data_IF_013517681634
#
_entry.id   IF_013517681634
#
_cell.length_a   1.000
_cell.length_b   1.000
_cell.length_c   1.000
_cell.angle_alpha   90.00
_cell.angle_beta   90.00
_cell.angle_gamma   90.00
#
_symmetry.space_group_name_H-M   'P 1'
#
loop_
_entity.id
_entity.type
_entity.pdbx_description
1 polymer ?
#
# COMPACT_ATOMS: atom_id res chain seq x y z
N UNK A 1 -27.48 10.45 -22.84
CA UNK A 1 -28.42 9.74 -21.71
C UNK A 1 -28.91 10.83 -20.93
N UNK A 2 -29.73 11.17 -20.23
CA UNK A 2 -29.85 11.77 -18.86
C UNK A 2 -29.49 11.03 -17.92
N UNK A 3 -28.74 12.27 -16.79
CA UNK A 3 -28.16 11.82 -15.55
C UNK A 3 -29.88 12.20 -14.98
N UNK A 4 -30.06 11.12 -13.76
CA UNK A 4 -30.87 11.49 -12.78
C UNK A 4 -30.63 12.91 -11.92
N UNK A 5 -31.09 13.47 -11.24
CA UNK A 5 -31.19 15.25 -10.59
C UNK A 5 -30.08 14.92 -9.23
N UNK A 6 -29.97 13.31 -8.87
CA UNK A 6 -29.44 13.07 -7.80
C UNK A 6 -28.46 12.27 -8.33
N UNK A 7 -27.70 12.38 -8.75
CA UNK A 7 -26.25 12.17 -9.40
C UNK A 7 -25.22 12.79 -8.75
N UNK A 8 -24.74 12.43 -8.01
CA UNK A 8 -23.77 13.07 -6.93
C UNK A 8 -22.09 12.87 -8.12
N UNK A 9 -21.55 13.83 -8.92
CA UNK A 9 -20.58 13.51 -9.82
C UNK A 9 -19.19 13.81 -8.72
N UNK A 10 -19.55 15.02 -7.79
CA UNK A 10 -18.22 14.78 -7.12
C UNK A 10 -17.90 13.74 -5.95
N UNK A 11 -19.27 13.08 -5.12
CA UNK A 11 -18.76 11.60 -4.85
C UNK A 11 -17.74 10.72 -6.21
N UNK A 12 -18.67 10.46 -7.07
CA UNK A 12 -17.54 9.57 -8.41
C UNK A 12 -16.61 10.16 -8.49
N UNK A 13 -16.10 11.70 -8.83
CA UNK A 13 -14.87 12.25 -8.92
C UNK A 13 -13.91 11.59 -7.69
N UNK A 14 -14.13 11.59 -6.57
CA UNK A 14 -13.52 11.15 -5.12
C UNK A 14 -13.59 9.65 -5.30
N UNK A 15 -14.14 8.81 -5.67
CA UNK A 15 -13.87 7.01 -5.65
C UNK A 15 -13.26 6.71 -7.49
N UNK A 16 -13.17 8.04 -8.22
CA UNK A 16 -12.49 7.39 -9.20
C UNK A 16 -11.02 7.91 -9.56
N UNK A 17 -10.30 7.97 -8.50
CA UNK A 17 -8.76 8.30 -8.41
C UNK A 17 -8.20 7.20 -9.40
N UNK A 18 -6.95 7.93 -10.21
CA UNK A 18 -6.68 7.32 -11.37
C UNK A 18 -6.85 7.08 -12.26
N UNK A 19 -8.02 7.31 -13.12
CA UNK A 19 -8.43 7.06 -13.92
C UNK A 19 -8.82 8.88 -14.87
N UNK A 20 -8.15 7.82 -16.25
CA UNK A 20 -7.88 9.00 -17.04
C UNK A 20 -9.10 9.45 -18.01
N UNK A 21 -8.65 10.11 -18.92
CA UNK A 21 -10.03 10.83 -19.47
C UNK A 21 -10.59 9.47 -21.01
N UNK A 22 -10.01 8.60 -20.60
CA UNK A 22 -10.68 7.55 -21.49
C UNK A 22 -10.92 6.47 -20.82
N UNK A 23 -10.76 6.31 -19.38
CA UNK A 23 -10.94 5.35 -18.54
C UNK A 23 -12.41 5.82 -17.88
N UNK A 24 -12.45 7.10 -17.79
CA UNK A 24 -13.75 8.00 -17.46
C UNK A 24 -14.72 7.93 -18.52
N UNK A 25 -14.50 7.96 -19.85
CA UNK A 25 -15.43 7.88 -21.19
C UNK A 25 -15.83 6.30 -21.23
N UNK A 26 -15.10 5.53 -20.58
CA UNK A 26 -15.40 3.82 -20.53
C UNK A 26 -16.24 3.92 -19.71
N UNK A 27 -16.28 4.30 -18.55
CA UNK A 27 -17.13 3.82 -16.81
C UNK A 27 -18.64 4.75 -17.52
N UNK A 28 -17.59 5.51 -17.97
CA UNK A 28 -19.51 6.58 -18.35
C UNK A 28 -20.70 5.52 -19.16
N UNK A 29 -20.17 5.19 -20.39
CA UNK A 29 -20.25 4.21 -21.56
C UNK A 29 -21.15 2.94 -20.94
N UNK A 30 -19.94 1.94 -19.83
CA UNK A 30 -20.83 1.05 -18.99
C UNK A 30 -21.56 1.71 -18.36
N UNK A 31 -21.64 2.54 -17.55
CA UNK A 31 -22.83 3.27 -16.68
C UNK A 31 -24.16 2.74 -17.17
N UNK A 32 -24.02 3.90 -18.70
CA UNK A 32 -25.41 4.12 -19.61
C UNK A 32 -25.55 2.73 -20.17
N UNK A 33 -24.99 1.70 -20.48
CA UNK A 33 -25.41 0.33 -21.04
C UNK A 33 -25.91 -0.69 -20.00
N UNK A 34 -25.38 -0.76 -18.66
CA UNK A 34 -26.30 -1.10 -17.42
C UNK A 34 -27.59 -0.54 -17.24
N UNK A 35 -27.89 0.88 -17.29
CA UNK A 35 -29.19 1.85 -17.29
C UNK A 35 -29.76 0.99 -18.57
N UNK A 36 -29.21 1.07 -19.78
CA UNK A 36 -30.13 0.37 -20.89
C UNK A 36 -30.54 -0.98 -20.83
N UNK A 37 -29.63 -2.23 -20.42
CA UNK A 37 -29.76 -3.33 -20.17
C UNK A 37 -31.17 -3.37 -18.84
N UNK A 38 -31.35 -2.59 -17.54
CA UNK A 38 -31.99 -2.61 -16.97
C UNK A 38 -33.54 -1.83 -17.42
N UNK A 39 -33.40 -1.82 -18.34
CA UNK A 39 -34.48 -0.85 -19.23
C UNK A 39 -35.27 -1.63 -20.44
N UNK A 40 -34.32 -2.64 -21.14
CA UNK A 40 -34.28 -3.30 -22.32
C UNK A 40 -35.64 -4.59 -21.82
N UNK A 41 -35.75 -4.89 -20.56
CA UNK A 41 -37.00 -5.55 -20.01
C UNK A 41 -38.20 -5.04 -20.39
N UNK A 42 -38.52 -3.69 -20.43
CA UNK A 42 -39.35 -2.87 -20.53
C UNK A 42 -39.87 -2.75 -22.07
N UNK A 43 -39.02 -2.38 -22.55
CA UNK A 43 -39.09 -1.93 -24.16
C UNK A 43 -39.55 -3.42 -25.15
N UNK A 44 -40.66 -3.05 -26.21
CA UNK A 44 -40.93 -3.59 -26.86
C UNK A 44 -40.01 -3.86 -28.00
N UNK A 45 -39.10 -4.65 -28.27
CA UNK A 45 -38.48 -4.63 -29.09
C UNK A 45 -38.97 -4.65 -30.94
N UNK A 46 -39.87 -5.09 -30.72
CA UNK A 46 -41.10 -5.02 -32.22
C UNK A 46 -41.18 -4.46 -32.51
N UNK A 47 -41.60 -3.04 -31.54
CA UNK A 47 -42.32 -2.08 -32.37
C UNK A 47 -40.84 -0.60 -32.82
N UNK A 48 -40.85 -0.24 -33.92
CA UNK A 48 -40.43 1.11 -34.45
C UNK A 48 -40.40 2.25 -33.79
N UNK A 49 -40.84 2.07 -33.11
CA UNK A 49 -40.79 3.08 -32.20
C UNK A 49 -40.96 2.74 -30.72
N UNK A 50 -39.59 3.89 -30.16
CA UNK A 50 -40.08 4.11 -28.47
C UNK A 50 -40.98 5.06 -28.13
N UNK A 51 -41.47 5.30 -27.12
CA UNK A 51 -42.77 5.68 -26.32
C UNK A 51 -41.82 7.04 -26.01
N UNK A 52 -42.67 8.40 -25.90
CA UNK A 52 -41.42 9.41 -25.38
C UNK A 52 -41.52 9.02 -23.46
N UNK A 53 -42.39 8.79 -23.35
CA UNK A 53 -42.65 8.12 -21.46
C UNK A 53 -41.75 7.36 -21.49
N UNK A 54 -41.35 5.96 -21.98
CA UNK A 54 -39.69 5.32 -22.19
C UNK A 54 -38.66 5.89 -21.99
N UNK A 55 -38.83 6.88 -23.48
CA UNK A 55 -37.42 7.46 -23.43
C UNK A 55 -37.13 8.96 -22.05
N UNK A 56 -37.62 9.13 -21.61
CA UNK A 56 -37.58 10.03 -20.64
C UNK A 56 -37.38 9.11 -19.49
N UNK A 57 -37.65 8.07 -19.44
CA UNK A 57 -37.29 6.85 -17.86
C UNK A 57 -36.28 6.33 -18.50
N UNK A 58 -35.17 6.69 -19.53
CA UNK A 58 -33.58 6.23 -19.68
C UNK A 58 -32.52 6.88 -19.08
N UNK A 59 -32.60 7.47 -17.55
CA UNK A 59 -31.64 8.14 -16.93
C UNK A 59 -30.62 7.39 -15.89
N UNK A 60 -29.57 7.75 -16.40
CA UNK A 60 -28.19 7.01 -15.42
C UNK A 60 -28.32 7.50 -13.76
N UNK A 61 -28.22 6.81 -12.80
CA UNK A 61 -27.98 6.64 -11.31
C UNK A 61 -26.69 6.36 -11.14
N UNK A 62 -26.57 7.07 -9.30
CA UNK A 62 -25.43 6.73 -8.78
C UNK A 62 -25.14 4.73 -8.67
N UNK A 63 -26.29 3.95 -8.89
CA UNK A 63 -26.11 2.95 -8.73
C UNK A 63 -25.57 2.46 -9.95
N UNK A 64 -25.28 2.63 -11.03
CA UNK A 64 -24.85 2.70 -12.01
C UNK A 64 -23.68 3.15 -12.40
N UNK A 65 -23.06 4.32 -11.82
CA UNK A 65 -21.92 4.21 -11.43
C UNK A 65 -20.99 3.37 -10.71
N UNK A 66 -21.45 3.05 -9.52
CA UNK A 66 -20.69 2.59 -8.46
C UNK A 66 -20.96 1.33 -8.91
N UNK A 67 -21.84 0.56 -9.43
CA UNK A 67 -21.78 -1.21 -10.52
C UNK A 67 -20.79 -0.59 -11.38
N UNK A 68 -20.60 0.25 -12.29
CA UNK A 68 -19.38 0.25 -13.30
C UNK A 68 -17.65 0.37 -12.69
N UNK A 69 -17.66 1.31 -11.37
CA UNK A 69 -16.28 1.51 -10.71
C UNK A 69 -16.25 -0.10 -9.93
N UNK A 70 -17.20 -0.87 -9.55
CA UNK A 70 -16.65 -2.15 -9.22
C UNK A 70 -16.19 -2.89 -10.28
N UNK A 71 -16.27 -2.90 -11.70
CA UNK A 71 -16.26 -3.90 -12.54
C UNK A 71 -14.62 -2.61 -13.45
N UNK A 72 -14.83 -1.68 -13.40
CA UNK A 72 -13.98 -0.79 -14.38
C UNK A 72 -12.52 -0.87 -13.66
N UNK A 73 -11.26 -1.58 -14.22
CA UNK A 73 -10.13 -1.03 -13.75
C UNK A 73 -9.09 0.06 -14.36
N UNK A 74 -8.75 1.30 -14.04
CA UNK A 74 -8.40 2.15 -14.87
C UNK A 74 -6.64 2.04 -15.13
N UNK A 75 -6.50 2.58 -16.48
CA UNK A 75 -5.40 2.27 -17.05
C UNK A 75 -4.48 2.39 -16.00
N UNK A 76 -4.43 3.77 -15.41
CA UNK A 76 -3.43 4.49 -14.82
C UNK A 76 -2.90 3.93 -13.36
N UNK A 77 -3.48 2.85 -13.26
CA UNK A 77 -3.78 2.19 -12.26
C UNK A 77 -2.78 1.06 -12.73
N UNK A 78 -2.21 0.65 -13.97
CA UNK A 78 -0.74 0.24 -14.10
C UNK A 78 0.54 0.32 -13.18
N UNK A 79 0.20 -1.11 -12.32
CA UNK A 79 1.40 -1.25 -11.26
C UNK A 79 2.33 -0.25 -10.69
N UNK A 80 2.70 1.23 -11.12
CA UNK A 80 3.03 1.75 -10.09
C UNK A 80 2.44 3.36 -9.30
N UNK A 81 2.26 3.71 -8.29
CA UNK A 81 1.69 4.73 -7.58
C UNK A 81 2.51 5.63 -6.90
N UNK A 82 3.26 6.45 -7.00
CA UNK A 82 4.13 7.29 -6.60
C UNK A 82 3.67 8.33 -4.90
N UNK A 83 3.73 7.59 -3.94
CA UNK A 83 3.13 8.21 -3.11
C UNK A 83 4.27 9.03 -2.20
N UNK A 84 3.88 10.14 -1.85
CA UNK A 84 4.57 10.78 -0.65
C UNK A 84 4.03 9.85 0.06
N UNK A 85 5.01 9.47 1.15
CA UNK A 85 4.84 8.92 2.39
C UNK A 85 5.28 9.69 3.44
N UNK A 86 4.12 9.48 4.75
CA UNK A 86 4.03 10.58 5.91
C UNK A 86 4.58 9.74 7.24
N UNK A 87 4.93 8.57 6.97
CA UNK A 87 5.72 8.19 7.85
C UNK A 87 6.44 8.57 8.68
N UNK A 88 7.04 9.09 10.05
CA UNK A 88 8.09 9.22 10.30
C UNK A 88 8.99 7.98 11.07
N UNK A 89 10.47 8.14 11.28
CA UNK A 89 11.03 7.40 12.24
C UNK A 89 10.80 6.88 13.94
N UNK A 90 9.54 7.75 14.02
CA UNK A 90 8.76 8.19 15.26
C UNK A 90 8.41 7.13 14.98
N UNK A 91 7.43 6.82 13.95
CA UNK A 91 5.86 5.73 13.79
C UNK A 91 7.14 4.34 13.73
N UNK A 92 8.12 3.83 13.54
CA UNK A 92 8.77 2.77 13.64
C UNK A 92 9.26 2.43 14.97
N UNK A 93 8.28 1.72 15.98
CA UNK A 93 9.06 1.28 16.94
C UNK A 93 10.15 0.56 17.50
N UNK A 94 11.47 0.97 17.62
CA UNK A 94 12.68 0.01 17.80
C UNK A 94 13.06 0.02 16.55
N UNK A 95 13.75 -1.08 17.08
CA UNK A 95 14.80 -1.27 15.57
C UNK A 95 16.03 -0.36 15.52
N UNK A 96 16.83 0.64 16.64
CA UNK A 96 17.48 1.52 16.34
C UNK A 96 19.44 1.25 15.87
N UNK A 97 19.92 0.03 15.25
CA UNK A 97 20.53 -0.22 14.94
C UNK A 97 20.65 -0.64 13.49
N UNK A 98 19.39 -1.14 13.50
CA UNK A 98 18.60 -1.00 11.64
C UNK A 98 18.58 0.77 10.76
N UNK A 99 17.67 1.38 11.85
CA UNK A 99 17.63 2.71 12.03
C UNK A 99 19.13 3.28 11.47
N UNK A 100 19.95 3.29 12.35
CA UNK A 100 21.09 3.90 12.46
C UNK A 100 22.01 3.26 10.85
N UNK A 101 22.07 2.07 10.71
CA UNK A 101 22.80 1.60 9.13
C UNK A 101 22.05 2.24 8.16
N UNK A 102 20.65 2.28 8.22
CA UNK A 102 19.81 2.59 6.76
C UNK A 102 20.05 4.36 6.46
N UNK A 103 20.20 5.34 7.58
CA UNK A 103 20.75 6.66 7.47
C UNK A 103 22.25 6.81 6.79
N UNK A 104 23.01 5.76 7.21
CA UNK A 104 24.34 5.47 7.21
C UNK A 104 24.47 5.24 5.29
N UNK A 105 23.90 4.16 5.22
CA UNK A 105 23.64 3.57 3.84
C UNK A 105 22.94 4.82 2.67
N UNK A 106 21.84 5.11 3.28
CA UNK A 106 20.76 6.19 2.45
C UNK A 106 20.39 7.70 2.23
N UNK A 107 20.61 7.88 3.74
CA UNK A 107 20.58 9.43 3.55
C UNK A 107 22.27 10.28 3.70
N UNK A 108 23.16 9.47 4.13
CA UNK A 108 24.54 9.94 4.00
C UNK A 108 25.13 10.36 2.55
N UNK A 109 25.07 9.58 1.57
CA UNK A 109 25.27 9.60 0.56
C UNK A 109 24.19 10.34 -0.60
N UNK A 110 23.08 10.71 0.11
CA UNK A 110 22.20 12.06 -0.56
C UNK A 110 23.14 13.30 0.39
N UNK A 111 22.91 13.67 1.67
CA UNK A 111 23.62 14.57 2.37
C UNK A 111 24.98 14.94 2.50
N UNK A 112 25.59 14.01 1.68
CA UNK A 112 27.36 14.23 1.60
C UNK A 112 27.57 13.88 0.42
N UNK A 113 27.37 13.93 -0.53
CA UNK A 113 27.74 13.63 -2.00
C UNK A 113 29.59 14.03 -2.16
N UNK A 114 29.81 14.93 -1.74
CA UNK A 114 31.13 14.97 -2.07
C UNK A 114 32.54 14.61 -0.97
N UNK A 115 31.73 14.00 0.36
CA UNK A 115 32.62 12.74 1.23
C UNK A 115 33.36 11.53 -0.10
N UNK A 116 31.64 11.19 -0.60
CA UNK A 116 32.02 9.76 -1.17
C UNK A 116 33.14 10.15 -2.64
N UNK A 117 32.65 10.98 -3.47
CA UNK A 117 33.28 11.39 -4.36
C UNK A 117 35.07 11.85 -4.00
N UNK A 118 35.36 12.41 -3.16
CA UNK A 118 36.70 12.62 -2.20
C UNK A 118 37.14 11.39 -1.96
N UNK A 119 36.67 10.66 -1.65
CA UNK A 119 37.51 9.10 -1.05
C UNK A 119 37.14 8.46 -2.23
N UNK A 120 36.47 8.38 -3.46
CA UNK A 120 36.17 7.28 -4.58
C UNK A 120 35.78 6.03 -3.94
N UNK A 121 34.54 6.23 -3.40
CA UNK A 121 33.75 5.65 -2.59
C UNK A 121 32.85 5.36 -3.32
N UNK A 122 31.98 4.41 -4.26
CA UNK A 122 30.55 4.42 -4.80
C UNK A 122 29.37 4.34 -3.59
N UNK A 123 28.56 4.94 -3.65
CA UNK A 123 27.56 4.73 -2.60
C UNK A 123 26.88 3.27 -2.95
N UNK A 124 26.28 2.55 -1.52
CA UNK A 124 25.59 1.45 -2.41
C UNK A 124 23.89 2.69 -3.15
N UNK A 125 23.34 1.26 -4.14
CA UNK A 125 22.66 1.21 -5.02
C UNK A 125 21.24 0.83 -4.30
N UNK A 126 21.28 -0.10 -3.29
CA UNK A 126 19.88 -0.75 -2.75
C UNK A 126 20.25 -1.73 -1.70
N UNK A 127 18.91 -1.71 -1.07
CA UNK A 127 19.23 -2.43 0.08
C UNK A 127 18.53 -3.80 0.04
N UNK A 128 18.34 -4.69 0.77
CA UNK A 128 17.43 -6.08 0.38
C UNK A 128 17.16 -6.05 2.39
N UNK A 129 15.83 -6.21 2.35
CA UNK A 129 14.86 -6.12 3.86
C UNK A 129 14.97 -7.72 4.01
N UNK A 130 15.41 -8.74 4.98
CA UNK A 130 15.41 -10.16 4.92
C UNK A 130 14.35 -10.18 6.23
N UNK A 131 13.28 -11.06 6.65
CA UNK A 131 13.10 -11.42 7.89
C UNK A 131 11.46 -11.78 7.94
N UNK A 132 10.82 -12.35 8.71
CA UNK A 132 10.02 -13.25 9.26
C UNK A 132 9.03 -11.79 8.52
N UNK A 133 7.32 -12.55 8.14
CA UNK A 133 6.51 -11.16 8.12
C UNK A 133 5.86 -10.59 9.33
N UNK A 134 5.80 -9.17 8.82
CA UNK A 134 5.25 -8.38 9.75
C UNK A 134 5.68 -7.79 10.49
N UNK A 135 7.16 -8.11 10.47
CA UNK A 135 8.05 -6.85 11.65
C UNK A 135 8.39 -5.46 10.94
N UNK A 136 7.68 -5.33 9.88
CA UNK A 136 7.55 -3.49 9.81
C UNK A 136 8.60 -3.31 9.11
N UNK A 137 8.47 -4.26 7.89
CA UNK A 137 9.58 -3.99 6.48
C UNK A 137 9.11 -2.76 5.92
N UNK A 138 7.85 -2.82 5.59
CA UNK A 138 7.44 -2.09 4.34
C UNK A 138 7.13 -0.38 5.33
N UNK A 139 7.05 -0.55 7.06
CA UNK A 139 6.73 0.78 7.74
C UNK A 139 8.28 1.12 7.58
N UNK A 140 9.14 0.66 7.65
CA UNK A 140 10.66 0.69 7.66
C UNK A 140 10.86 1.43 6.77
N UNK A 141 10.99 0.83 5.63
CA UNK A 141 10.92 1.87 3.99
C UNK A 141 10.33 2.87 3.50
N UNK A 142 9.07 3.30 4.43
CA UNK A 142 8.09 4.39 4.36
C UNK A 142 8.72 5.24 5.23
N UNK A 143 9.15 5.15 6.18
CA UNK A 143 10.07 6.20 6.82
C UNK A 143 11.20 6.40 6.26
N UNK A 144 12.27 5.49 6.39
CA UNK A 144 13.52 6.36 5.31
C UNK A 144 13.18 7.33 4.08
N UNK A 145 11.89 6.39 3.48
CA UNK A 145 11.39 7.64 2.14
C UNK A 145 11.60 8.88 2.47
N UNK A 146 10.13 9.18 3.81
CA UNK A 146 10.10 10.70 3.72
C UNK A 146 11.17 10.99 4.98
N UNK A 147 11.67 10.63 5.57
CA UNK A 147 13.37 11.10 5.63
C UNK A 147 14.52 11.61 5.29
N UNK A 148 14.64 10.87 3.83
CA UNK A 148 15.59 10.89 2.86
C UNK A 148 14.55 12.17 1.76
N UNK A 149 13.23 12.56 1.83
CA UNK A 149 12.50 13.82 1.19
C UNK A 149 12.48 12.93 0.04
N UNK A 150 12.63 11.84 -0.04
CA UNK A 150 12.14 10.86 -1.49
C UNK A 150 10.90 10.61 -1.94
N UNK A 151 10.49 10.47 -2.94
CA UNK A 151 9.83 10.12 -3.72
C UNK A 151 9.02 8.60 -3.32
N UNK A 152 8.05 8.04 -2.63
CA UNK A 152 8.24 6.42 -2.92
C UNK A 152 7.31 5.65 -3.68
N UNK A 153 7.84 5.05 -4.33
CA UNK A 153 7.33 4.03 -5.44
C UNK A 153 7.08 2.74 -5.00
N UNK A 154 6.20 2.24 -4.79
CA UNK A 154 5.41 0.70 -4.32
C UNK A 154 5.03 0.03 -5.18
N UNK A 155 5.55 -0.62 -6.15
CA UNK A 155 5.04 -2.27 -6.86
C UNK A 155 4.43 -2.96 -5.75
N UNK A 156 3.05 -2.61 -5.87
CA UNK A 156 2.20 -4.54 -5.00
C UNK A 156 1.66 -4.73 -6.20
N UNK A 157 1.45 -5.88 -6.23
CA UNK A 157 0.66 -7.11 -7.48
C UNK A 157 -0.12 -6.99 -6.97
N UNK A 158 -0.72 -7.41 -5.72
CA UNK A 158 -1.87 -8.10 -5.18
C UNK A 158 -1.86 -7.78 -3.88
N UNK A 159 -3.61 -7.43 -3.59
CA UNK A 159 -4.08 -6.90 -2.05
C UNK A 159 -3.83 -8.13 -0.71
N UNK A 160 -2.94 -9.40 -1.74
CA UNK A 160 -2.28 -10.79 -1.06
C UNK A 160 -1.13 -10.63 -0.68
N UNK A 161 -0.73 -10.86 0.36
CA UNK A 161 0.59 -10.54 0.61
C UNK A 161 2.45 -11.35 0.22
N UNK A 162 2.31 -11.35 -1.33
CA UNK A 162 3.30 -12.10 -2.10
C UNK A 162 4.13 -10.81 -2.13
N UNK A 163 5.08 -10.52 -1.40
CA UNK A 163 6.24 -9.85 -2.22
C UNK A 163 7.04 -9.78 -3.35
N UNK A 164 6.68 -8.52 -4.12
CA UNK A 164 6.84 -8.42 -5.76
C UNK A 164 8.20 -8.95 -6.04
N UNK A 165 9.58 -9.35 -4.77
CA UNK A 165 10.45 -9.70 -5.13
C UNK A 165 10.22 -11.48 -5.24
N UNK A 166 9.23 -11.95 -4.09
CA UNK A 166 9.68 -13.60 -3.86
C UNK A 166 8.68 -13.75 -5.43
N UNK A 167 8.39 -12.83 -6.49
CA UNK A 167 7.35 -13.20 -7.57
C UNK A 167 8.08 -13.14 -8.87
N UNK A 168 8.93 -12.59 -9.15
CA UNK A 168 9.80 -11.82 -10.02
C UNK A 168 11.01 -12.82 -10.20
N UNK A 169 11.35 -12.37 -8.62
CA UNK A 169 13.00 -12.95 -8.18
C UNK A 169 13.30 -15.10 -7.75
N UNK A 170 12.56 -15.30 -8.96
CA UNK A 170 12.79 -16.92 -7.95
C UNK A 170 14.21 -17.32 -8.29
N UNK A 171 14.56 -18.46 -8.19
CA UNK A 171 15.93 -19.11 -8.01
C UNK A 171 15.52 -19.63 -9.76
N UNK A 172 16.76 -19.33 -11.29
CA UNK A 172 16.13 -19.78 -12.60
C UNK A 172 16.12 -21.48 -12.32
N UNK A 173 15.40 -21.92 -12.83
CA UNK A 173 15.40 -23.83 -12.85
C UNK A 173 15.20 -24.93 -12.23
N UNK A 174 13.45 -24.67 -11.69
CA UNK A 174 13.08 -25.94 -10.76
C UNK A 174 12.02 -26.33 -11.44
N UNK A 175 11.51 -26.57 -12.36
CA UNK A 175 11.14 -27.98 -13.52
C UNK A 175 11.55 -27.92 -14.74
N UNK A 176 11.71 -28.84 -14.97
CA UNK A 176 11.82 -29.51 -16.69
C UNK A 176 10.61 -29.69 -16.96
N UNK A 177 10.29 -28.65 -17.91
CA UNK A 177 9.29 -28.85 -18.74
C UNK A 177 8.09 -27.54 -19.01
N UNK A 178 7.77 -26.46 -18.26
CA UNK A 178 6.96 -25.61 -18.47
C UNK A 178 7.61 -24.13 -19.20
N UNK A 179 6.12 -24.27 -20.07
CA UNK A 179 6.68 -22.80 -20.91
C UNK A 179 6.52 -21.11 -20.29
N UNK A 180 7.40 -20.72 -19.25
CA UNK A 180 7.20 -20.02 -18.66
C UNK A 180 8.72 -19.30 -18.33
N UNK A 181 9.77 -18.95 -19.79
CA UNK A 181 10.49 -18.17 -19.76
C UNK A 181 10.58 -16.52 -19.43
N UNK A 182 9.33 -16.13 -18.98
CA UNK A 182 8.65 -14.57 -19.21
C UNK A 182 8.94 -14.60 -17.84
N UNK A 183 9.43 -15.20 -16.55
CA UNK A 183 9.73 -14.51 -15.43
C UNK A 183 11.05 -14.70 -15.52
N UNK A 184 12.16 -14.83 -16.22
CA UNK A 184 13.53 -15.03 -16.40
C UNK A 184 14.18 -13.23 -17.49
N UNK A 185 12.86 -13.23 -17.99
CA UNK A 185 13.12 -12.43 -19.21
C UNK A 185 12.66 -10.62 -18.31
N UNK A 186 11.76 -10.41 -17.56
CA UNK A 186 11.38 -9.85 -16.84
C UNK A 186 12.65 -9.75 -15.69
N UNK A 187 13.14 -10.73 -14.87
CA UNK A 187 14.48 -10.70 -14.19
C UNK A 187 15.61 -10.28 -15.15
N UNK A 188 15.84 -10.19 -15.82
CA UNK A 188 16.48 -9.95 -16.88
C UNK A 188 17.02 -8.61 -17.39
N UNK A 189 16.10 -8.18 -17.59
CA UNK A 189 15.47 -6.43 -17.52
C UNK A 189 15.36 -5.88 -16.66
N UNK A 190 15.13 -6.58 -15.43
CA UNK A 190 14.85 -5.61 -14.31
C UNK A 190 16.51 -5.10 -13.67
N UNK A 191 17.37 -6.76 -13.82
CA UNK A 191 18.75 -6.19 -13.66
C UNK A 191 19.70 -5.10 -14.61
N UNK A 192 19.18 -5.84 -15.87
CA UNK A 192 19.95 -4.77 -16.90
C UNK A 192 19.70 -2.91 -16.26
N UNK A 193 18.16 -3.14 -15.78
CA UNK A 193 18.02 -1.36 -15.55
C UNK A 193 18.74 -0.75 -14.53
N UNK A 194 18.73 -1.68 -13.57
CA UNK A 194 19.42 -1.99 -12.02
C UNK A 194 21.05 -1.88 -12.44
N UNK A 195 21.49 -1.84 -13.27
CA UNK A 195 22.83 -1.81 -13.86
C UNK A 195 23.13 -0.90 -14.38
N UNK A 196 22.23 -0.10 -15.38
CA UNK A 196 21.88 1.25 -15.88
C UNK A 196 21.56 2.12 -15.46
N UNK A 197 20.82 2.06 -14.11
CA UNK A 197 21.05 3.41 -13.34
C UNK A 197 22.76 3.84 -12.80
N UNK A 198 23.30 4.86 -13.94
CA UNK A 198 24.07 5.81 -13.79
C UNK A 198 24.60 6.42 -12.34
N UNK A 199 26.09 6.31 -12.08
CA UNK A 199 25.87 7.22 -10.78
C UNK A 199 25.00 8.39 -10.58
N UNK A 200 25.13 9.44 -11.69
CA UNK A 200 24.38 10.38 -11.35
C UNK A 200 23.26 10.37 -11.07
N UNK A 201 21.87 9.22 -11.66
CA UNK A 201 20.69 9.12 -11.38
C UNK A 201 20.46 9.35 -9.95
N UNK A 202 19.48 9.85 -9.20
CA UNK A 202 18.84 9.48 -7.79
C UNK A 202 18.08 8.57 -7.48
N UNK A 203 18.34 7.61 -8.27
CA UNK A 203 17.62 5.90 -7.73
C UNK A 203 17.76 5.27 -6.87
N UNK A 204 16.98 5.24 -5.38
CA UNK A 204 17.77 4.01 -4.65
C UNK A 204 16.57 2.77 -4.30
N UNK A 205 17.21 1.78 -4.36
CA UNK A 205 16.30 0.83 -4.51
C UNK A 205 15.95 -0.12 -3.35
N UNK A 206 14.94 -0.06 -2.72
CA UNK A 206 14.69 -0.96 -1.17
C UNK A 206 14.04 -2.27 -1.64
N UNK A 207 14.58 -3.57 -1.70
CA UNK A 207 13.96 -4.89 -1.38
C UNK A 207 13.63 -4.92 -0.50
N UNK A 208 12.58 -6.15 -0.22
CA UNK A 208 11.84 -6.79 0.78
C UNK A 208 11.23 -8.17 0.53
N UNK A 209 12.21 -8.79 1.19
CA UNK A 209 11.57 -10.68 0.88
C UNK A 209 11.47 -11.20 2.13
N UNK A 210 10.56 -11.74 2.32
CA UNK A 210 10.58 -12.98 3.77
C UNK A 210 11.36 -14.42 3.38
N UNK A 211 11.68 -14.64 2.54
CA UNK A 211 12.43 -15.76 1.67
C UNK A 211 13.03 -15.73 0.78
N UNK A 212 14.65 -14.92 1.56
CA UNK A 212 15.61 -14.60 0.93
C UNK A 212 16.50 -15.57 0.41
N UNK A 213 16.30 -17.24 1.24
CA UNK A 213 16.60 -18.69 0.25
C UNK A 213 16.29 -18.75 -0.86
N UNK A 214 15.24 -18.46 -1.55
CA UNK A 214 14.50 -18.42 -3.04
C UNK A 214 14.78 -17.55 -4.21
N UNK A 215 15.63 -16.57 -3.82
CA UNK A 215 16.09 -14.98 -4.72
C UNK A 215 17.44 -15.67 -5.31
N UNK A 216 17.00 -15.81 -6.68
CA UNK A 216 18.80 -15.35 -7.05
C UNK A 216 19.34 -14.54 -6.94
N UNK A 217 20.71 -14.89 -6.84
CA UNK A 217 22.26 -14.33 -6.21
C UNK A 217 22.53 -13.29 -7.30
N UNK A 218 21.84 -13.35 -8.32
CA UNK A 218 22.20 -12.36 -9.10
C UNK A 218 21.53 -11.07 -8.91
N UNK A 219 20.68 -11.07 -8.13
CA UNK A 219 20.20 -9.54 -7.26
C UNK A 219 20.94 -8.94 -6.51
N UNK A 220 21.83 -9.74 -5.52
CA UNK A 220 22.29 -9.72 -4.14
C UNK A 220 23.52 -8.72 -4.60
N UNK A 221 24.61 -8.85 -5.81
CA UNK A 221 25.62 -8.50 -6.25
C UNK A 221 26.40 -7.13 -6.12
N UNK A 222 27.32 -7.05 -5.98
CA UNK A 222 27.50 -5.22 -5.69
C UNK A 222 26.86 -4.46 -7.12
N UNK A 223 26.66 -3.37 -6.79
CA UNK A 223 25.81 -2.46 -7.28
C UNK A 223 24.07 -2.93 -7.72
N UNK A 224 23.83 -4.26 -6.90
CA UNK A 224 22.32 -4.19 -7.02
C UNK A 224 21.67 -4.14 -5.29
N UNK A 225 21.68 -5.04 -5.32
CA UNK A 225 21.15 -4.79 -3.56
C UNK A 225 22.02 -5.93 -2.91
N UNK A 226 23.18 -5.10 -2.91
CA UNK A 226 24.13 -5.90 -2.29
C UNK A 226 23.94 -5.59 -0.73
N UNK A 227 23.79 -4.28 -0.12
CA UNK A 227 23.78 -4.40 1.20
C UNK A 227 22.31 -5.22 1.72
N UNK A 228 22.79 -6.15 2.89
CA UNK A 228 21.72 -7.20 3.16
C UNK A 228 21.60 -6.61 4.93
N UNK A 229 19.87 -6.03 5.19
CA UNK A 229 19.34 -5.38 6.25
C UNK A 229 18.60 -6.51 7.07
N UNK A 230 19.11 -7.22 8.01
CA UNK A 230 18.13 -7.97 8.62
C UNK A 230 17.02 -7.28 9.46
N UNK A 231 16.15 -8.03 9.46
CA UNK A 231 14.71 -6.82 10.47
C UNK A 231 14.58 -7.97 11.71
N UNK A 232 15.30 -8.11 12.75
CA UNK A 232 14.89 -8.98 13.79
C UNK A 232 13.86 -9.51 14.69
N UNK A 233 13.56 -10.37 14.90
CA UNK A 233 12.01 -10.47 15.94
C UNK A 233 12.44 -9.30 17.42
N UNK A 234 11.11 -9.25 17.42
CA UNK A 234 11.35 -8.04 18.36
C UNK A 234 11.30 -8.61 19.90
N UNK A 235 12.11 -7.89 20.72
CA UNK A 235 12.14 -8.28 22.08
C UNK A 235 11.48 -7.58 23.25
N UNK A 236 11.77 -7.56 24.25
CA UNK A 236 10.49 -6.88 25.01
C UNK A 236 10.99 -5.56 24.93
N UNK A 237 12.06 -4.75 24.79
CA UNK A 237 11.96 -3.18 24.55
C UNK A 237 11.60 -2.94 23.26
N UNK A 238 11.59 -3.97 22.45
CA UNK A 238 11.34 -3.54 21.19
C UNK A 238 9.90 -3.06 20.76
N UNK A 239 9.26 -4.75 21.63
CA UNK A 239 8.02 -4.38 21.75
C UNK A 239 7.53 -3.27 22.22
N UNK A 240 7.54 -2.85 23.47
CA UNK A 240 7.62 -1.42 24.16
C UNK A 240 7.69 -0.44 23.37
N UNK A 241 8.76 -0.16 22.59
CA UNK A 241 8.77 1.02 22.03
C UNK A 241 7.68 1.24 20.49
N UNK A 242 7.22 0.18 19.95
CA UNK A 242 6.48 -0.27 19.05
C UNK A 242 4.58 -0.23 19.75
N UNK A 243 4.66 -0.82 21.11
CA UNK A 243 3.33 -0.11 21.69
C UNK A 243 2.96 1.38 22.26
N UNK A 244 4.40 2.30 22.46
CA UNK A 244 4.34 3.59 22.44
C UNK A 244 4.28 4.34 20.63
N UNK A 245 4.72 3.14 19.82
CA UNK A 245 4.67 4.26 18.92
C UNK A 245 3.45 4.08 17.85
N UNK A 246 2.69 2.94 18.18
CA UNK A 246 1.10 2.51 17.65
C UNK A 246 0.22 3.39 18.72
N UNK A 247 0.41 3.85 19.74
CA UNK A 247 -0.15 4.52 20.24
C UNK A 247 -0.13 5.93 20.85
N UNK A 248 1.03 6.48 19.90
CA UNK A 248 1.25 7.93 20.46
C UNK A 248 0.33 9.24 19.87
N UNK A 249 -0.59 8.70 18.59
CA UNK A 249 -1.79 9.39 18.67
C UNK A 249 -3.24 9.01 18.98
N UNK A 250 -3.19 8.37 20.31
CA UNK A 250 -4.55 7.64 20.98
C UNK A 250 -4.12 8.26 22.44
N UNK A 251 -4.98 9.29 22.79
CA UNK A 251 -5.20 8.96 24.48
C UNK A 251 -4.94 7.25 24.95
N UNK A 252 -4.46 7.43 25.94
CA UNK A 252 -4.06 6.62 27.14
C UNK A 252 -3.71 6.86 28.32
N UNK A 253 -4.85 6.12 28.94
CA UNK A 253 -4.99 6.45 30.68
C UNK A 253 -3.50 5.80 31.42
N UNK A 254 -3.52 7.20 32.52
CA UNK A 254 -1.99 6.55 33.54
C UNK A 254 -1.90 5.14 33.69
N UNK A 255 -2.95 4.64 34.36
CA UNK A 255 -3.26 3.05 34.62
C UNK A 255 -2.67 2.17 33.26
N UNK A 256 -2.34 2.34 32.44
CA UNK A 256 -2.33 1.34 31.51
C UNK A 256 -0.57 1.21 31.36
N UNK A 257 -0.06 0.03 32.19
CA UNK A 257 1.38 -0.01 31.83
C UNK A 257 1.49 -0.71 30.48
N UNK A 258 2.31 0.19 29.55
CA UNK A 258 2.87 -0.82 28.76
C UNK A 258 4.00 -1.07 28.55
N UNK A 259 5.25 -0.96 29.90
CA UNK A 259 6.01 -1.94 30.47
C UNK A 259 5.45 -3.74 30.60
N UNK A 260 4.88 -3.48 31.29
CA UNK A 260 3.90 -4.82 31.79
C UNK A 260 3.22 -5.39 30.45
N UNK A 261 2.93 -4.72 29.42
CA UNK A 261 1.97 -4.98 28.26
C UNK A 261 3.14 -5.76 27.03
N UNK A 262 4.38 -5.19 26.98
CA UNK A 262 5.56 -5.54 26.50
C UNK A 262 5.84 -7.17 27.03
N UNK A 263 6.04 -7.62 28.20
CA UNK A 263 6.61 -8.93 28.92
C UNK A 263 5.84 -9.82 28.42
N UNK A 264 4.62 -9.37 28.87
CA UNK A 264 3.17 -10.23 28.75
C UNK A 264 3.11 -10.50 27.17
N UNK A 265 3.71 -10.20 26.49
CA UNK A 265 3.24 -10.18 24.55
C UNK A 265 4.31 -10.94 24.22
N UNK A 266 5.14 -12.30 24.61
CA UNK A 266 6.06 -12.64 24.32
C UNK A 266 5.91 -13.35 22.69
N UNK A 267 6.78 -13.49 22.28
CA UNK A 267 6.52 -14.12 20.86
C UNK A 267 5.94 -12.70 19.85
N UNK A 268 5.04 -11.98 20.03
CA UNK A 268 4.44 -10.48 19.38
C UNK A 268 5.05 -10.28 18.59
N UNK A 269 4.86 -10.01 17.15
CA UNK A 269 5.58 -9.03 16.47
C UNK A 269 4.94 -7.84 16.09
N UNK A 270 5.45 -6.93 15.39
CA UNK A 270 5.08 -5.47 15.39
C UNK A 270 3.42 -5.52 14.91
N UNK A 271 3.22 -6.35 13.93
CA UNK A 271 1.70 -6.23 13.15
C UNK A 271 0.96 -6.62 14.14
N UNK A 272 1.64 -7.66 15.01
CA UNK A 272 0.24 -8.53 16.27
C UNK A 272 -0.10 -7.08 17.37
N UNK A 273 1.05 -6.67 17.61
CA UNK A 273 1.25 -5.95 18.52
C UNK A 273 0.11 -4.49 18.25
N UNK A 274 0.23 -3.88 16.66
CA UNK A 274 -0.32 -2.67 15.95
C UNK A 274 -1.73 -3.17 16.15
N UNK A 275 -1.87 -4.27 15.69
CA UNK A 275 -3.48 -5.20 15.49
C UNK A 275 -4.21 -5.22 17.08
N UNK A 276 -3.89 -5.69 18.13
CA UNK A 276 -4.08 -5.42 19.10
C UNK A 276 -4.78 -4.26 19.45
N UNK A 277 -3.86 -2.78 19.38
CA UNK A 277 -3.48 -1.47 19.88
C UNK A 277 -5.11 -0.56 19.04
N UNK A 278 -5.36 -1.20 17.73
CA UNK A 278 -6.54 -0.92 16.55
C UNK A 278 -7.64 -1.24 17.03
N UNK A 279 -7.61 -2.78 17.32
CA UNK A 279 -8.87 -3.89 18.06
C UNK A 279 -9.48 -2.93 19.64
N UNK A 280 -8.96 -2.33 20.48
CA UNK A 280 -9.10 -1.74 21.54
C UNK A 280 -9.79 -0.45 21.70
N UNK A 281 -8.74 0.17 20.86
CA UNK A 281 -9.24 1.80 19.86
C UNK A 281 -10.88 1.59 19.51
N UNK A 282 -11.03 0.76 18.72
CA UNK A 282 -12.36 0.39 18.01
C UNK A 282 -13.25 -0.20 18.31
N UNK A 283 -13.01 -1.08 19.87
CA UNK A 283 -13.74 -1.23 20.68
C UNK A 283 -14.60 -0.11 22.04
N UNK A 284 -13.60 0.50 22.30
CA UNK A 284 -13.78 1.90 22.78
C UNK A 284 -14.81 3.24 22.12
N UNK A 285 -14.37 2.91 21.06
CA UNK A 285 -15.04 4.17 20.23
C UNK A 285 -16.49 3.46 20.05
N UNK A 286 -16.64 2.43 19.63
CA UNK A 286 -18.06 1.65 19.45
C UNK A 286 -18.84 1.78 20.85
N UNK A 287 -17.95 1.57 22.11
CA UNK A 287 -19.11 2.12 23.96
C UNK A 287 -19.27 3.22 23.81
N UNK A 288 -18.14 4.06 23.69
CA UNK A 288 -18.80 5.67 23.36
C UNK A 288 -19.26 5.99 22.95
N UNK A 289 -19.68 5.36 21.54
CA UNK A 289 -21.19 5.86 20.72
C UNK A 289 -22.10 5.56 21.02
N UNK A 290 -22.06 3.78 21.72
CA UNK A 290 -23.22 3.65 22.52
C UNK A 290 -23.94 4.03 23.54
N UNK A 291 -22.89 4.49 24.05
CA UNK A 291 -23.18 5.93 25.54
C UNK A 291 -24.35 7.08 24.62
N UNK A 292 -23.37 7.92 23.93
CA UNK A 292 -24.24 8.95 23.30
C UNK A 292 -25.30 8.72 22.40
N UNK A 293 -25.62 7.76 21.88
CA UNK A 293 -26.85 7.08 21.42
C UNK A 293 -27.93 6.88 22.71
N UNK A 294 -27.30 6.86 23.47
CA UNK A 294 -28.36 6.44 24.18
C UNK A 294 -28.83 7.74 25.59
N UNK A 295 -27.82 8.19 25.64
CA UNK A 295 -27.88 9.71 26.21
C UNK A 295 -29.18 10.61 25.19
N UNK A 296 -28.72 10.02 23.91
CA UNK A 296 -29.50 11.12 23.17
C UNK A 296 -31.20 10.56 23.18
N UNK A 297 -31.65 9.38 22.91
CA UNK A 297 -33.11 8.55 23.16
C UNK A 297 -33.28 8.75 24.45
N UNK A 298 -32.67 9.08 25.73
CA UNK A 298 -33.22 9.33 26.83
C UNK A 298 -33.77 10.99 27.02
N UNK A 299 -32.94 12.19 26.18
CA UNK A 299 -33.05 13.28 26.30
C UNK A 299 -34.41 13.50 25.49
N UNK A 300 -34.50 12.44 23.95
CA UNK A 300 -35.96 12.64 23.29
C UNK A 300 -37.46 12.26 24.05
N UNK A 301 -36.67 11.50 25.22
CA UNK A 301 -37.83 10.89 25.80
C UNK A 301 -38.26 11.47 27.19
N UNK A 302 -37.02 12.72 26.93
CA UNK A 302 -37.65 13.85 28.21
C UNK A 302 -38.65 15.06 27.79
N UNK A 303 -38.82 14.93 26.32
CA UNK A 303 -39.39 15.94 25.73
C UNK A 303 -40.48 15.93 25.40
#
# INVERSE_FOLDING_TARGET
MKLKDNVDLEAIAKESHGYNGADLASLIVEAAMQCIREKMTLIDIEEDEIDAEQLNSMCVTNDHFKASLQKSIPSTLSEFSVEVSDVKWDDVGGLNDVKKNLKEVIQYPIQFPEHFEKYGITPPRGVLFFNPPGCGKTLTSKAIATESQANFITTKRAKITYNVLDLIVRTRGGSAGDASGAGDRVMNQLLCEMDGIGAKKTVFIIGATNRPDILDGAIMRPGRLDQLVYIPIQDAASRLAILKAALRKVPVHEAVDLKHMANITDGYIGADLTGICQRVGKEQLLEIQRCIVQRENVLKQAI
#
